data_IF_231761825189
#
_entry.id   IF_231761825189
#
_cell.length_a   1.000
_cell.length_b   1.000
_cell.length_c   1.000
_cell.angle_alpha   90.00
_cell.angle_beta   90.00
_cell.angle_gamma   90.00
#
_symmetry.space_group_name_H-M   'P 1'
#
loop_
_entity.id
_entity.type
_entity.pdbx_description
1 polymer ?
#
# COMPACT_ATOMS: atom_id res chain seq x y z
N UNK A 1 -0.31 15.61 102.66
CA UNK A 1 0.27 16.43 101.31
C UNK A 1 1.67 15.63 101.24
N UNK A 2 1.98 14.99 99.94
CA UNK A 2 2.75 14.22 99.48
C UNK A 2 3.59 15.35 99.01
N UNK A 3 4.90 15.77 100.23
CA UNK A 3 6.19 16.88 99.96
C UNK A 3 6.41 16.19 98.72
N UNK A 4 6.44 17.58 97.72
CA UNK A 4 7.49 16.88 96.81
C UNK A 4 9.08 17.52 97.04
N UNK A 5 9.63 16.32 96.66
CA UNK A 5 11.06 16.62 97.02
C UNK A 5 11.89 17.21 96.10
N UNK A 6 12.03 18.18 96.25
CA UNK A 6 12.97 19.19 95.05
C UNK A 6 14.45 18.52 94.27
N UNK A 7 15.08 17.87 95.38
CA UNK A 7 15.61 16.99 94.91
C UNK A 7 15.64 15.88 93.44
N UNK A 8 14.29 15.27 94.25
CA UNK A 8 13.86 13.87 93.48
C UNK A 8 13.14 14.68 91.56
N UNK A 9 12.52 15.48 92.03
CA UNK A 9 12.41 16.53 90.61
C UNK A 9 13.22 16.98 89.70
N UNK A 10 14.58 17.38 90.53
CA UNK A 10 15.41 17.98 89.53
C UNK A 10 16.11 16.87 88.80
N UNK A 11 16.33 15.08 89.63
CA UNK A 11 16.92 14.26 88.83
C UNK A 11 15.72 13.68 87.95
N UNK A 12 14.37 13.89 88.40
CA UNK A 12 13.63 13.75 87.42
C UNK A 12 13.72 14.59 85.65
N UNK A 13 13.78 15.77 85.81
CA UNK A 13 14.36 16.78 84.65
C UNK A 13 15.39 16.73 83.81
N UNK A 14 16.61 15.95 85.10
CA UNK A 14 17.64 15.68 83.64
C UNK A 14 17.59 14.04 83.28
N UNK A 15 16.99 13.49 83.52
CA UNK A 15 16.62 11.80 83.03
C UNK A 15 15.65 12.32 81.70
N UNK A 16 13.97 13.27 81.79
CA UNK A 16 13.92 13.26 80.95
C UNK A 16 14.55 14.84 80.00
N UNK A 17 15.46 14.89 80.23
CA UNK A 17 16.20 16.10 79.56
C UNK A 17 17.36 15.13 78.60
N UNK A 18 17.63 14.22 78.80
CA UNK A 18 18.47 13.64 78.54
C UNK A 18 18.01 12.01 77.43
N UNK A 19 16.71 12.14 77.86
CA UNK A 19 16.10 11.13 76.95
C UNK A 19 15.47 12.01 75.68
N UNK A 20 14.72 12.73 75.99
CA UNK A 20 14.52 13.62 74.68
C UNK A 20 15.62 14.46 74.08
N UNK A 21 16.75 13.78 74.47
CA UNK A 21 17.67 14.77 73.84
C UNK A 21 18.14 13.29 72.80
N UNK A 22 18.23 12.30 73.24
CA UNK A 22 18.80 11.17 73.19
C UNK A 22 17.57 10.68 71.89
N UNK A 23 16.39 10.94 72.04
CA UNK A 23 15.41 10.75 71.18
C UNK A 23 15.50 11.86 70.03
N UNK A 24 15.74 13.18 70.20
CA UNK A 24 15.98 14.10 69.03
C UNK A 24 17.14 13.65 68.14
N UNK A 25 18.39 13.22 68.29
CA UNK A 25 19.50 12.70 68.02
C UNK A 25 19.14 11.61 67.15
N UNK A 26 18.24 10.46 67.33
CA UNK A 26 17.91 9.54 66.83
C UNK A 26 17.17 9.72 65.76
N UNK A 27 16.26 11.04 65.65
CA UNK A 27 14.93 11.42 64.99
C UNK A 27 15.98 12.31 63.83
N UNK A 28 17.07 13.09 64.03
CA UNK A 28 17.62 13.52 63.15
C UNK A 28 18.64 12.50 62.40
N UNK A 29 19.54 11.27 62.53
CA UNK A 29 19.68 10.72 62.11
C UNK A 29 18.75 9.76 61.04
N UNK A 30 17.93 9.76 61.46
CA UNK A 30 16.89 8.86 61.27
C UNK A 30 16.36 9.60 59.73
N UNK A 31 16.45 10.88 60.08
CA UNK A 31 16.11 11.75 58.54
C UNK A 31 16.93 12.38 57.92
N UNK A 32 17.84 12.01 58.27
CA UNK A 32 19.84 12.07 57.44
C UNK A 32 19.43 10.74 56.57
N UNK A 33 19.08 9.63 56.98
CA UNK A 33 19.19 8.59 56.50
C UNK A 33 18.23 8.62 55.52
N UNK A 34 16.87 8.92 55.40
CA UNK A 34 15.88 9.04 54.50
C UNK A 34 16.13 10.21 53.53
N UNK A 35 16.80 11.20 53.71
CA UNK A 35 17.46 12.16 52.65
C UNK A 35 18.45 11.70 51.73
N UNK A 36 18.88 10.84 52.42
CA UNK A 36 20.21 10.29 51.27
C UNK A 36 19.41 8.98 50.15
N UNK A 37 18.54 8.30 51.02
CA UNK A 37 17.54 7.62 50.44
C UNK A 37 17.23 7.76 49.07
N UNK A 38 16.50 9.00 49.59
CA UNK A 38 15.66 9.78 48.61
C UNK A 38 16.58 10.44 47.42
N UNK A 39 17.80 11.38 47.70
CA UNK A 39 18.62 11.44 47.02
C UNK A 39 19.51 10.43 45.71
N UNK A 40 19.25 9.28 46.17
CA UNK A 40 19.64 7.74 45.19
C UNK A 40 18.48 7.90 44.28
N UNK A 41 17.64 7.49 45.02
CA UNK A 41 16.18 7.30 44.25
C UNK A 41 15.87 8.37 43.31
N UNK A 42 16.01 9.63 43.27
CA UNK A 42 16.15 10.45 42.87
C UNK A 42 16.99 10.38 41.30
N UNK A 43 18.04 10.26 41.36
CA UNK A 43 19.90 10.33 40.82
C UNK A 43 19.18 9.21 39.49
N UNK A 44 18.81 7.89 40.26
CA UNK A 44 18.31 6.90 39.33
C UNK A 44 16.72 7.30 38.32
N UNK A 45 16.03 7.94 38.92
CA UNK A 45 14.78 8.09 38.12
C UNK A 45 14.86 9.11 37.47
N UNK A 46 16.03 10.19 37.53
CA UNK A 46 16.57 11.27 36.36
C UNK A 46 17.62 10.28 35.53
N UNK A 47 18.05 9.75 35.87
CA UNK A 47 19.07 8.71 34.86
C UNK A 47 18.20 7.96 33.75
N UNK A 48 16.91 7.58 34.24
CA UNK A 48 15.87 6.38 33.79
C UNK A 48 15.30 7.37 32.74
N UNK A 49 14.80 8.47 33.26
CA UNK A 49 14.11 9.82 32.20
C UNK A 49 14.85 10.18 31.14
N UNK A 50 16.65 10.58 31.52
CA UNK A 50 16.78 10.45 30.02
C UNK A 50 17.68 9.26 29.47
N UNK A 51 17.19 8.60 30.07
CA UNK A 51 17.43 7.21 29.19
C UNK A 51 15.78 7.08 27.96
N UNK A 52 15.27 7.43 28.98
CA UNK A 52 13.83 7.50 28.05
C UNK A 52 13.28 8.42 27.06
N UNK A 53 14.12 9.22 26.94
CA UNK A 53 13.71 10.76 26.51
C UNK A 53 15.24 10.11 24.73
N UNK A 54 16.14 10.01 25.39
CA UNK A 54 16.87 9.37 24.25
C UNK A 54 16.62 8.42 23.01
N UNK A 55 15.45 7.04 24.18
CA UNK A 55 14.86 6.05 23.48
C UNK A 55 13.92 6.48 22.54
N UNK A 56 13.34 7.94 22.86
CA UNK A 56 12.32 8.20 22.14
C UNK A 56 12.69 9.19 21.11
N UNK A 57 13.68 9.94 21.05
CA UNK A 57 14.17 10.82 19.94
C UNK A 57 14.70 9.85 18.96
N UNK A 58 15.10 8.46 19.10
CA UNK A 58 15.74 7.30 18.74
C UNK A 58 14.51 6.93 17.40
N UNK A 59 12.94 6.54 17.86
CA UNK A 59 12.25 6.23 17.75
C UNK A 59 11.41 7.15 16.90
N UNK A 60 11.72 8.21 16.93
CA UNK A 60 10.98 9.73 16.35
C UNK A 60 12.10 9.66 14.88
N UNK A 61 12.97 9.83 15.06
CA UNK A 61 14.13 9.34 13.90
C UNK A 61 13.34 8.46 13.29
N UNK A 62 13.66 7.22 13.28
CA UNK A 62 13.15 5.94 12.80
C UNK A 62 11.43 6.43 11.86
N UNK A 63 10.70 6.80 12.67
CA UNK A 63 9.50 7.15 12.07
C UNK A 63 9.58 8.11 10.97
N UNK A 64 10.15 8.96 11.19
CA UNK A 64 10.17 10.07 9.68
C UNK A 64 11.07 9.55 8.89
N UNK A 65 11.93 8.88 8.67
CA UNK A 65 12.74 7.91 7.75
C UNK A 65 11.37 7.35 6.85
N UNK A 66 10.63 6.28 7.73
CA UNK A 66 9.45 5.60 7.36
C UNK A 66 8.40 6.54 6.70
N UNK A 67 8.28 7.95 7.14
CA UNK A 67 7.31 8.63 6.49
C UNK A 67 7.86 9.23 4.87
N UNK A 68 9.32 9.62 4.51
CA UNK A 68 9.79 9.72 3.51
C UNK A 68 9.94 8.84 2.70
N UNK A 69 9.95 7.33 3.44
CA UNK A 69 10.15 6.83 2.16
C UNK A 69 8.65 6.18 2.08
N UNK A 70 8.18 5.60 2.68
CA UNK A 70 6.35 5.90 2.19
C UNK A 70 6.20 6.94 1.14
N UNK A 71 6.19 8.31 1.91
CA UNK A 71 5.94 9.27 0.14
C UNK A 71 6.96 9.19 -1.02
N UNK A 72 8.34 8.67 -1.07
CA UNK A 72 8.60 8.25 -1.98
C UNK A 72 8.44 7.31 -2.82
N UNK A 73 7.77 6.10 -2.17
CA UNK A 73 7.21 4.67 -2.94
C UNK A 73 5.43 5.29 -3.32
N UNK A 74 4.60 6.20 -2.79
CA UNK A 74 3.62 6.97 -2.86
C UNK A 74 3.76 7.50 -4.66
N UNK A 75 4.88 8.25 -4.62
CA UNK A 75 4.96 9.12 -6.15
C UNK A 75 5.70 7.69 -6.92
N UNK A 76 6.23 6.70 -6.82
CA UNK A 76 6.75 6.36 -7.73
C UNK A 76 5.78 4.94 -8.05
N UNK A 77 4.30 4.83 -7.07
CA UNK A 77 3.30 4.10 -7.54
C UNK A 77 2.30 5.04 -8.16
N UNK A 78 2.24 6.16 -8.58
CA UNK A 78 1.43 7.39 -8.94
C UNK A 78 2.47 7.33 -10.64
N UNK A 79 4.01 6.81 -10.72
CA UNK A 79 4.29 7.30 -11.74
C UNK A 79 4.15 6.10 -12.59
N UNK A 80 4.25 5.44 -11.97
CA UNK A 80 4.24 4.00 -12.73
C UNK A 80 2.85 3.52 -13.13
N UNK A 81 1.36 4.16 -12.85
CA UNK A 81 -0.05 4.11 -12.60
C UNK A 81 -0.09 5.06 -13.90
N UNK A 82 0.49 6.15 -13.84
CA UNK A 82 0.20 7.38 -15.33
C UNK A 82 1.54 6.32 -16.34
N UNK A 83 1.95 5.78 -16.20
CA UNK A 83 2.57 4.95 -17.75
C UNK A 83 2.10 4.14 -18.03
N UNK A 84 1.16 3.16 -16.73
CA UNK A 84 0.33 2.25 -17.19
C UNK A 84 -0.99 2.39 -18.29
N UNK A 85 -1.56 3.57 -17.66
CA UNK A 85 -2.45 4.44 -18.46
C UNK A 85 -2.41 4.74 -20.10
N UNK A 86 -0.64 5.68 -20.40
CA UNK A 86 -0.16 5.72 -21.00
C UNK A 86 -0.35 4.83 -22.53
N UNK A 87 0.32 3.09 -21.79
CA UNK A 87 0.83 2.17 -22.66
C UNK A 87 -0.68 1.34 -22.73
N UNK A 88 -1.96 1.53 -21.62
CA UNK A 88 -3.33 1.19 -22.37
C UNK A 88 -3.63 2.13 -23.62
N UNK A 89 -3.89 3.49 -23.86
CA UNK A 89 -4.33 3.75 -24.85
C UNK A 89 -3.21 3.69 -26.22
N UNK A 90 -2.07 3.81 -26.18
CA UNK A 90 -1.05 3.52 -27.10
C UNK A 90 -1.61 1.96 -27.89
N UNK A 91 -1.59 0.54 -27.06
CA UNK A 91 -2.42 -0.47 -27.12
C UNK A 91 -3.69 -0.27 -27.38
N UNK A 92 -4.50 0.61 -27.75
CA UNK A 92 -5.62 0.25 -27.78
C UNK A 92 -5.76 1.34 -29.21
N UNK A 93 -4.90 2.17 -29.34
CA UNK A 93 -4.92 2.93 -30.97
C UNK A 93 -3.89 1.69 -31.62
N UNK A 94 -3.25 1.19 -31.38
CA UNK A 94 -2.63 -0.34 -32.32
C UNK A 94 -3.31 -0.99 -32.59
N UNK A 95 -3.90 -1.68 -31.67
CA UNK A 95 -5.32 -2.24 -32.32
C UNK A 95 -6.38 -2.11 -32.62
N UNK A 96 -6.94 -1.09 -32.74
CA UNK A 96 -7.77 -0.25 -33.73
C UNK A 96 -6.96 0.04 -35.10
N UNK A 97 -5.50 0.14 -35.17
CA UNK A 97 -5.28 0.64 -36.38
C UNK A 97 -5.05 -1.31 -37.03
N UNK A 98 -4.33 -1.84 -36.02
CA UNK A 98 -4.49 -3.46 -36.53
C UNK A 98 -6.03 -3.66 -37.23
N UNK A 99 -6.57 -3.59 -36.66
CA UNK A 99 -8.47 -4.22 -37.07
C UNK A 99 -8.42 -3.26 -38.87
N UNK A 100 -8.21 -2.08 -38.76
CA UNK A 100 -8.56 -1.29 -39.52
C UNK A 100 -7.80 -1.83 -41.20
N UNK A 101 -6.74 -2.27 -40.99
CA UNK A 101 -5.45 -2.73 -41.87
C UNK A 101 -6.24 -4.48 -42.20
N UNK A 102 -6.32 -4.71 -41.45
CA UNK A 102 -7.22 -6.04 -41.44
C UNK A 102 -8.56 -6.09 -42.19
N UNK A 103 -9.23 -5.38 -41.77
CA UNK A 103 -10.39 -4.99 -42.86
C UNK A 103 -9.82 -4.18 -44.28
N UNK A 104 -9.21 -3.52 -44.44
CA UNK A 104 -9.02 -2.91 -46.07
C UNK A 104 -7.96 -4.23 -46.46
N UNK A 105 -6.96 -4.82 -46.14
CA UNK A 105 -6.42 -6.01 -46.67
C UNK A 105 -7.44 -7.04 -47.38
N UNK A 106 -8.78 -7.33 -46.30
CA UNK A 106 -9.49 -8.39 -47.14
C UNK A 106 -10.65 -7.49 -47.94
N UNK A 107 -10.96 -6.29 -48.04
CA UNK A 107 -11.70 -5.73 -48.74
C UNK A 107 -11.03 -5.57 -50.49
N UNK A 108 -9.52 -5.64 -50.21
CA UNK A 108 -9.20 -5.48 -51.28
C UNK A 108 -9.19 -6.67 -51.74
N UNK A 109 -8.53 -7.64 -51.32
CA UNK A 109 -8.48 -8.93 -51.44
C UNK A 109 -10.31 -9.30 -52.12
N UNK A 110 -11.12 -9.03 -51.34
CA UNK A 110 -12.26 -9.28 -52.05
C UNK A 110 -12.78 -8.75 -53.52
N UNK A 111 -12.52 -7.56 -53.40
CA UNK A 111 -12.62 -6.64 -54.80
C UNK A 111 -11.55 -7.36 -55.83
N UNK A 112 -10.66 -7.96 -55.37
CA UNK A 112 -9.51 -8.34 -56.91
C UNK A 112 -9.88 -9.69 -57.01
N UNK A 113 -10.85 -10.28 -56.39
CA UNK A 113 -11.58 -11.90 -56.28
C UNK A 113 -12.71 -11.09 -57.03
N UNK A 114 -13.14 -10.71 -57.02
CA UNK A 114 -14.25 -9.92 -57.86
C UNK A 114 -14.33 -9.76 -59.12
N UNK A 115 -13.01 -8.91 -58.96
CA UNK A 115 -12.93 -8.74 -60.87
C UNK A 115 -12.06 -9.79 -61.66
N UNK A 116 -11.49 -10.80 -60.95
CA UNK A 116 -10.73 -11.95 -61.41
C UNK A 116 -12.46 -12.89 -61.82
N UNK A 117 -12.97 -12.86 -61.16
CA UNK A 117 -14.75 -14.07 -61.29
C UNK A 117 -15.44 -13.27 -62.57
N UNK A 118 -15.77 -12.12 -62.59
CA UNK A 118 -16.32 -10.80 -63.70
C UNK A 118 -15.50 -11.59 -65.03
N UNK A 119 -14.18 -10.87 -64.95
CA UNK A 119 -13.10 -11.27 -65.93
C UNK A 119 -13.34 -13.35 -66.98
N UNK A 120 -13.39 -14.32 -66.03
CA UNK A 120 -13.67 -15.70 -66.37
C UNK A 120 -15.00 -15.60 -66.92
N UNK A 121 -16.17 -14.58 -66.25
CA UNK A 121 -17.97 -14.85 -66.53
C UNK A 121 -17.78 -13.90 -68.37
N UNK A 122 -16.78 -13.31 -68.56
CA UNK A 122 -16.76 -12.63 -70.08
C UNK A 122 -16.19 -13.99 -70.89
N UNK A 123 -16.77 -14.23 -72.00
CA UNK A 123 -16.67 -15.47 -72.95
C UNK A 123 -15.29 -14.29 -74.05
N UNK A 124 -14.49 -15.11 -74.28
CA UNK A 124 -12.91 -14.69 -74.58
C UNK A 124 -13.14 -14.09 -76.51
N UNK A 125 -14.14 -14.28 -76.78
CA UNK A 125 -14.15 -14.33 -78.23
C UNK A 125 -15.42 -13.01 -78.98
N UNK A 126 -16.62 -13.08 -77.95
CA UNK A 126 -17.71 -11.99 -77.93
C UNK A 126 -17.77 -10.84 -76.85
N UNK A 127 -16.92 -11.01 -75.64
CA UNK A 127 -17.08 -10.28 -74.45
C UNK A 127 -18.52 -10.41 -73.62
N UNK A 128 -19.43 -10.95 -74.38
CA UNK A 128 -20.37 -10.96 -73.67
C UNK A 128 -20.38 -11.83 -72.55
N UNK A 129 -21.15 -11.13 -71.38
CA UNK A 129 -20.98 -12.21 -69.88
C UNK A 129 -22.36 -12.80 -69.61
N UNK A 130 -21.22 -14.10 -69.61
CA UNK A 130 -22.08 -15.34 -69.27
C UNK A 130 -22.83 -15.34 -67.62
N UNK A 131 -22.66 -14.94 -67.17
CA UNK A 131 -23.28 -15.12 -65.57
C UNK A 131 -24.60 -15.46 -65.52
N UNK A 132 -25.32 -14.41 -66.08
CA UNK A 132 -26.72 -15.01 -65.87
C UNK A 132 -27.33 -16.32 -66.81
N UNK A 133 -26.26 -16.70 -67.80
CA UNK A 133 -26.80 -17.67 -68.61
C UNK A 133 -26.09 -19.49 -67.68
N UNK A 134 -25.30 -18.95 -67.35
CA UNK A 134 -24.41 -20.16 -66.50
C UNK A 134 -25.35 -20.27 -65.00
N UNK A 135 -26.12 -18.93 -64.31
CA UNK A 135 -26.78 -19.03 -62.98
C UNK A 135 -27.85 -19.92 -63.49
N UNK A 136 -28.41 -19.76 -64.54
CA UNK A 136 -29.77 -21.02 -64.98
C UNK A 136 -29.20 -22.17 -65.67
N UNK A 137 -28.19 -22.26 -65.84
CA UNK A 137 -27.71 -24.24 -65.74
C UNK A 137 -27.28 -24.69 -64.32
N UNK A 138 -26.63 -24.08 -63.62
CA UNK A 138 -26.39 -24.26 -62.58
C UNK A 138 -27.71 -24.81 -61.58
N UNK A 139 -28.86 -23.87 -61.81
CA UNK A 139 -30.01 -23.89 -60.60
C UNK A 139 -30.89 -25.16 -61.56
N UNK A 140 -30.71 -25.40 -63.05
CA UNK A 140 -30.94 -26.46 -63.52
C UNK A 140 -30.64 -27.71 -63.56
N UNK A 141 -29.09 -27.88 -62.21
CA UNK A 141 -28.45 -29.38 -62.59
C UNK A 141 -29.20 -29.65 -60.70
N UNK A 142 -29.02 -28.62 -59.91
CA UNK A 142 -29.66 -29.09 -58.80
C UNK A 142 -30.99 -29.74 -58.46
N UNK A 143 -32.04 -29.34 -59.86
CA UNK A 143 -33.21 -29.49 -59.68
C UNK A 143 -33.18 -31.32 -60.45
N UNK A 144 -32.44 -32.14 -60.88
CA UNK A 144 -32.46 -33.35 -61.09
C UNK A 144 -32.53 -34.29 -60.65
N UNK A 145 -32.40 -34.21 -59.53
CA UNK A 145 -31.91 -35.87 -58.74
C UNK A 145 -33.05 -36.69 -58.22
N UNK A 146 -33.90 -36.08 -58.70
CA UNK A 146 -35.61 -36.68 -58.03
C UNK A 146 -36.53 -36.76 -58.99
N UNK A 147 -35.86 -37.68 -60.09
CA UNK A 147 -37.09 -38.41 -61.10
C UNK A 147 -35.96 -39.44 -61.65
N UNK A 148 -35.70 -40.23 -60.56
CA UNK A 148 -35.57 -42.12 -60.71
C UNK A 148 -36.31 -42.58 -59.30
N UNK A 149 -37.65 -42.51 -59.46
CA UNK A 149 -38.24 -43.72 -58.80
C UNK A 149 -39.55 -44.20 -59.28
N UNK A 150 -39.91 -45.25 -59.35
CA UNK A 150 -41.40 -45.52 -60.03
C UNK A 150 -41.74 -45.45 -61.60
#
# INVERSE_FOLDING_TARGET
MAGNDPQKQLLTLIRDFATEKSQGERRIVNKKKRIEELRSELEVANAELEGAKRHKESTEQELKGYEVELSMNEASVQTIKARIALNQDELSKVGSQLEALKTSELEEKCASLGDELQKRFLCPRCHRDNSEELSGILQTSDGNEHLTSS
#
